data_IF_088245306173
#
_entry.id   IF_088245306173
#
_cell.length_a   1.000
_cell.length_b   1.000
_cell.length_c   1.000
_cell.angle_alpha   90.00
_cell.angle_beta   90.00
_cell.angle_gamma   90.00
#
_symmetry.space_group_name_H-M   'P 1'
#
loop_
_entity.id
_entity.type
_entity.pdbx_description
1 polymer ?
#
# COMPACT_ATOMS: atom_id res chain seq x y z
N UNK A 1 3.73 8.50 -29.73
CA UNK A 1 4.25 9.55 -28.64
C UNK A 1 3.57 8.98 -27.05
N UNK A 2 2.70 8.63 -26.65
CA UNK A 2 1.80 8.43 -25.88
C UNK A 2 2.52 7.63 -24.63
N UNK A 3 3.38 5.83 -25.43
CA UNK A 3 4.26 5.11 -24.96
C UNK A 3 5.25 6.12 -24.13
N UNK A 4 5.81 6.88 -24.20
CA UNK A 4 6.83 7.54 -23.86
C UNK A 4 6.70 8.67 -22.70
N UNK A 5 5.48 8.84 -22.75
CA UNK A 5 4.78 9.55 -21.67
C UNK A 5 4.20 8.95 -20.50
N UNK A 6 4.35 7.85 -20.62
CA UNK A 6 3.82 6.85 -19.59
C UNK A 6 5.50 6.34 -18.75
N UNK A 7 5.98 5.44 -19.72
CA UNK A 7 7.21 5.24 -19.22
C UNK A 7 8.12 6.53 -18.57
N UNK A 8 7.89 7.93 -18.70
CA UNK A 8 8.55 9.28 -18.39
C UNK A 8 7.85 9.35 -16.70
N UNK A 9 6.74 9.18 -16.88
CA UNK A 9 6.10 9.33 -15.52
C UNK A 9 6.32 8.68 -14.72
N UNK A 10 6.51 7.34 -15.19
CA UNK A 10 6.54 6.36 -14.17
C UNK A 10 8.41 6.34 -13.96
N UNK A 11 9.12 6.66 -14.47
CA UNK A 11 10.70 6.94 -14.69
C UNK A 11 10.53 7.87 -13.16
N UNK A 12 9.74 9.19 -13.54
CA UNK A 12 10.06 10.45 -12.83
C UNK A 12 9.71 10.10 -11.51
N UNK A 13 8.09 9.29 -11.02
CA UNK A 13 7.63 9.04 -9.90
C UNK A 13 8.85 8.23 -8.88
N UNK A 14 9.55 7.01 -9.67
CA UNK A 14 10.19 5.95 -8.91
C UNK A 14 11.73 7.32 -8.61
N UNK A 15 11.95 7.90 -9.84
CA UNK A 15 13.27 8.65 -9.29
C UNK A 15 13.45 9.86 -8.42
N UNK A 16 11.60 10.57 -8.26
CA UNK A 16 11.40 11.28 -6.87
C UNK A 16 11.33 10.47 -5.68
N UNK A 17 10.87 9.37 -5.42
CA UNK A 17 11.08 8.29 -4.29
C UNK A 17 12.17 7.98 -4.01
N UNK A 18 13.30 7.21 -4.96
CA UNK A 18 14.01 7.05 -4.74
C UNK A 18 15.20 8.19 -4.32
N UNK A 19 15.11 9.58 -4.84
CA UNK A 19 15.62 10.76 -4.09
C UNK A 19 15.27 10.90 -2.68
N UNK A 20 13.74 10.50 -2.40
CA UNK A 20 13.38 10.63 -1.25
C UNK A 20 13.55 10.01 -0.19
N UNK A 21 13.94 8.87 -0.35
CA UNK A 21 14.51 7.92 0.04
C UNK A 21 16.16 8.18 0.51
N UNK A 22 16.91 8.42 -0.52
CA UNK A 22 18.40 8.34 -0.17
C UNK A 22 18.93 9.89 0.69
N UNK A 23 17.79 10.87 0.52
CA UNK A 23 17.67 11.97 1.46
C UNK A 23 17.39 11.79 2.73
N UNK A 24 16.31 10.84 3.28
CA UNK A 24 16.27 10.48 4.08
C UNK A 24 17.02 9.74 5.66
N UNK A 25 17.64 8.73 4.03
CA UNK A 25 18.93 7.71 4.52
C UNK A 25 20.19 8.73 4.78
N UNK A 26 20.39 9.71 3.95
CA UNK A 26 21.62 10.79 4.48
C UNK A 26 21.33 11.23 5.38
N UNK A 27 20.26 11.98 5.50
CA UNK A 27 19.97 12.60 7.62
C UNK A 27 19.92 11.76 8.43
N UNK A 28 19.32 10.06 8.29
CA UNK A 28 19.56 9.02 9.10
C UNK A 28 21.40 8.65 9.38
N UNK A 29 22.08 8.74 8.51
CA UNK A 29 23.53 9.20 8.41
C UNK A 29 24.16 10.25 9.10
N UNK A 30 23.64 10.80 8.77
CA UNK A 30 24.60 12.25 9.47
C UNK A 30 23.92 12.87 11.26
N UNK A 31 22.79 12.31 11.52
CA UNK A 31 21.99 11.88 12.78
C UNK A 31 22.01 11.32 13.77
N UNK A 32 23.03 9.98 13.71
CA UNK A 32 23.38 9.22 14.58
C UNK A 32 23.75 7.62 13.73
N UNK A 33 23.22 7.48 12.76
CA UNK A 33 23.84 6.50 11.83
C UNK A 33 21.89 5.61 11.47
N UNK A 34 22.18 4.70 10.57
CA UNK A 34 21.11 4.47 9.61
C UNK A 34 20.00 3.56 10.56
N UNK A 35 18.87 3.54 11.09
CA UNK A 35 18.16 2.82 11.95
C UNK A 35 18.32 1.13 11.15
N UNK A 36 18.14 0.65 12.28
CA UNK A 36 17.95 -0.67 12.64
C UNK A 36 16.34 -1.07 13.64
N UNK A 37 15.58 -1.70 12.54
CA UNK A 37 14.17 -2.08 13.76
C UNK A 37 13.77 -3.09 14.12
N UNK A 38 14.05 -3.68 15.03
CA UNK A 38 13.74 -5.52 15.28
C UNK A 38 12.10 -5.79 14.82
N UNK A 39 11.94 -6.74 14.53
CA UNK A 39 10.59 -7.24 14.19
C UNK A 39 9.60 -7.17 15.15
N UNK A 40 8.47 -6.88 15.30
CA UNK A 40 7.50 -6.85 16.48
C UNK A 40 7.94 -5.96 17.78
N UNK A 41 9.58 -5.14 17.43
CA UNK A 41 9.57 -4.44 18.52
C UNK A 41 10.38 -5.16 19.31
N UNK A 42 10.42 -6.55 19.35
CA UNK A 42 11.59 -7.40 19.85
C UNK A 42 13.15 -7.66 20.01
N UNK A 43 13.93 -7.10 20.64
CA UNK A 43 15.25 -7.30 20.83
C UNK A 43 16.08 -8.71 20.13
N UNK A 44 14.91 -9.63 20.91
CA UNK A 44 15.39 -11.27 20.33
C UNK A 44 14.95 -11.86 19.21
N UNK A 45 14.36 -10.95 18.29
CA UNK A 45 13.99 -10.97 17.29
C UNK A 45 15.45 -10.30 16.03
N UNK A 46 15.39 -10.73 14.66
CA UNK A 46 16.86 -10.12 13.83
C UNK A 46 16.25 -8.76 13.35
N UNK A 47 16.99 -7.49 13.41
CA UNK A 47 17.00 -6.32 13.25
C UNK A 47 16.99 -6.21 11.55
N UNK A 48 16.41 -5.13 11.35
CA UNK A 48 16.13 -4.93 9.73
C UNK A 48 16.47 -3.56 9.56
N UNK A 49 17.35 -3.21 8.88
CA UNK A 49 18.41 -1.96 8.53
C UNK A 49 16.97 -0.95 7.63
N UNK A 50 17.01 0.37 7.76
CA UNK A 50 16.49 0.81 6.82
C UNK A 50 16.74 1.08 5.48
N UNK A 51 18.40 0.83 5.52
CA UNK A 51 19.05 0.96 3.82
C UNK A 51 18.25 0.35 2.73
N UNK A 52 17.38 -0.95 3.00
CA UNK A 52 16.67 -1.63 2.53
C UNK A 52 15.67 -0.83 1.60
N UNK A 53 14.90 0.10 2.37
CA UNK A 53 14.09 1.35 1.76
C UNK A 53 14.85 2.04 0.23
N UNK A 54 15.64 2.20 0.20
CA UNK A 54 16.48 2.78 -1.15
C UNK A 54 16.37 1.99 -2.09
N UNK A 55 16.57 0.37 -1.93
CA UNK A 55 15.84 -0.43 -2.96
C UNK A 55 14.72 -0.70 -3.23
N UNK A 56 14.03 -1.22 -2.14
CA UNK A 56 12.61 -1.24 -1.66
C UNK A 56 11.42 -0.34 -2.35
N UNK A 57 11.43 0.66 -2.04
CA UNK A 57 10.77 2.01 -2.25
C UNK A 57 10.43 2.31 -3.52
N UNK A 58 11.80 2.62 -4.79
CA UNK A 58 12.01 2.65 -5.78
C UNK A 58 11.11 1.36 -6.80
N UNK A 59 11.33 0.56 -6.11
CA UNK A 59 11.10 -1.11 -7.07
C UNK A 59 9.27 -1.28 -6.75
N UNK A 60 9.00 -0.91 -5.27
CA UNK A 60 7.09 -0.68 -5.15
C UNK A 60 6.65 -0.06 -5.77
N UNK A 61 7.15 1.32 -5.61
CA UNK A 61 6.93 2.56 -6.43
C UNK A 61 6.94 2.26 -8.06
N UNK A 62 7.60 1.78 -8.99
CA UNK A 62 7.56 1.08 -10.16
C UNK A 62 6.76 0.08 -10.10
N UNK A 63 6.53 -1.03 -9.63
CA UNK A 63 5.97 -1.67 -9.79
C UNK A 63 4.57 -1.16 -9.85
N UNK A 64 3.90 -0.46 -8.60
CA UNK A 64 2.84 -0.11 -8.70
C UNK A 64 2.07 1.13 -9.45
N UNK A 65 2.94 1.98 -10.07
CA UNK A 65 2.65 2.39 -11.00
C UNK A 65 2.16 1.56 -12.67
N UNK A 66 3.03 0.70 -13.01
CA UNK A 66 2.84 -0.22 -13.67
C UNK A 66 1.49 -0.45 -13.54
N UNK A 67 1.27 -0.84 -12.49
CA UNK A 67 0.03 -2.18 -12.05
C UNK A 67 -1.14 -1.24 -12.35
N UNK A 68 -1.07 0.13 -12.09
CA UNK A 68 -2.20 0.92 -11.81
C UNK A 68 -2.04 1.96 -13.59
N UNK A 69 -1.24 2.24 -14.09
CA UNK A 69 -1.37 2.13 -15.85
C UNK A 69 -1.89 1.41 -16.61
N UNK A 70 -1.45 -0.45 -16.43
CA UNK A 70 -2.33 -1.26 -16.82
C UNK A 70 -3.84 -1.53 -16.64
N UNK A 71 -3.88 -1.08 -15.11
CA UNK A 71 -5.37 -1.71 -14.61
C UNK A 71 -6.65 0.38 -15.64
N UNK A 72 -5.63 1.00 -15.41
CA UNK A 72 -6.41 2.35 -15.77
C UNK A 72 -6.67 2.11 -17.97
N UNK A 73 -5.94 1.43 -18.28
CA UNK A 73 -5.98 1.50 -19.60
C UNK A 73 -6.83 0.60 -19.96
N UNK A 74 -6.97 -0.69 -19.21
CA UNK A 74 -7.98 -1.96 -19.42
C UNK A 74 -9.72 -0.77 -19.29
N UNK A 75 -9.16 0.08 -18.14
CA UNK A 75 -10.72 0.51 -18.03
C UNK A 75 -11.39 1.78 -19.09
N UNK A 76 -10.56 2.16 -19.33
CA UNK A 76 -10.71 3.15 -21.03
C UNK A 76 -10.93 2.31 -21.81
N UNK A 77 -10.76 1.36 -21.87
CA UNK A 77 -11.29 0.47 -23.23
C UNK A 77 -12.71 0.17 -22.85
N UNK A 78 -12.80 -0.15 -21.85
CA UNK A 78 -14.31 -0.51 -20.91
C UNK A 78 -15.40 0.95 -20.70
N UNK A 79 -14.93 2.14 -21.28
CA UNK A 79 -16.00 3.22 -21.53
C UNK A 79 -15.80 3.45 -20.48
N UNK A 80 -15.22 3.60 -19.59
CA UNK A 80 -14.94 4.13 -18.05
C UNK A 80 -14.35 5.58 -18.03
N UNK A 81 -15.13 6.68 -17.47
CA UNK A 81 -14.20 7.90 -17.47
C UNK A 81 -13.16 7.74 -16.76
N UNK A 82 -12.05 8.29 -17.38
CA UNK A 82 -10.36 8.08 -17.13
C UNK A 82 -10.59 9.04 -15.52
N UNK A 83 -10.64 10.11 -15.75
CA UNK A 83 -10.64 11.22 -14.41
C UNK A 83 -11.39 10.51 -13.37
N UNK A 84 -12.28 10.03 -13.13
CA UNK A 84 -13.13 9.27 -11.75
C UNK A 84 -12.14 8.25 -11.68
N UNK A 85 -11.97 7.03 -12.78
CA UNK A 85 -10.75 6.45 -12.39
C UNK A 85 -9.35 6.74 -11.89
N UNK A 86 -8.65 7.84 -12.49
CA UNK A 86 -7.50 8.15 -11.65
C UNK A 86 -7.80 8.91 -10.30
N UNK A 87 -8.68 9.78 -10.35
CA UNK A 87 -9.64 10.09 -8.30
C UNK A 87 -9.55 9.08 -7.69
N UNK A 88 -9.98 7.67 -8.24
CA UNK A 88 -9.99 6.56 -7.43
C UNK A 88 -8.85 6.18 -6.89
N UNK A 89 -8.02 6.32 -7.93
CA UNK A 89 -6.43 5.87 -7.34
C UNK A 89 -5.53 6.45 -6.25
N UNK A 90 -5.86 7.85 -6.47
CA UNK A 90 -5.02 8.97 -5.78
C UNK A 90 -6.20 9.06 -4.34
N UNK A 91 -7.25 8.71 -4.09
CA UNK A 91 -8.06 8.87 -2.70
C UNK A 91 -7.34 7.45 -2.50
N UNK A 92 -7.05 6.85 -2.86
CA UNK A 92 -6.93 5.24 -2.13
C UNK A 92 -5.48 5.28 -1.68
N UNK A 93 -4.73 5.94 -2.13
CA UNK A 93 -3.05 6.00 -2.01
C UNK A 93 -3.09 6.57 -0.79
N UNK A 94 -3.87 8.60 -1.11
CA UNK A 94 -4.01 8.99 0.15
C UNK A 94 -4.67 9.01 1.18
N UNK A 95 -5.31 8.21 1.17
CA UNK A 95 -6.37 7.56 2.69
C UNK A 95 -5.05 6.65 2.94
N UNK A 96 -4.75 5.90 2.55
CA UNK A 96 -3.41 4.53 2.86
C UNK A 96 -2.23 5.49 3.36
N UNK A 97 -1.67 6.22 2.86
CA UNK A 97 -1.03 7.22 3.13
C UNK A 97 -1.23 8.02 4.90
N UNK A 98 -2.30 8.54 5.05
CA UNK A 98 -2.75 9.22 6.68
C UNK A 98 -2.94 8.04 6.77
N UNK A 99 -3.48 6.72 7.18
CA UNK A 99 -3.69 5.74 7.73
C UNK A 99 -2.34 5.21 8.18
N UNK A 100 -1.10 5.10 7.46
CA UNK A 100 0.24 4.85 7.68
C UNK A 100 0.66 5.95 8.19
N UNK A 101 0.75 7.54 8.22
CA UNK A 101 1.07 8.56 9.03
C UNK A 101 0.04 8.50 10.34
N UNK A 102 -0.82 8.02 10.80
CA UNK A 102 -1.76 7.92 12.15
C UNK A 102 -0.98 6.71 12.55
N UNK A 103 -1.06 5.84 12.24
CA UNK A 103 -0.51 4.66 12.80
C UNK A 103 1.07 5.16 13.58
N UNK A 104 2.01 5.85 12.55
CA UNK A 104 2.83 5.95 13.21
C UNK A 104 3.25 7.14 14.48
N UNK A 105 2.30 7.91 13.99
CA UNK A 105 2.13 9.05 15.04
C UNK A 105 1.78 8.29 16.14
N UNK A 106 1.06 7.39 16.17
CA UNK A 106 0.54 7.04 17.61
C UNK A 106 1.09 6.19 18.55
N UNK A 107 2.47 5.49 17.46
CA UNK A 107 3.66 4.72 17.79
C UNK A 107 4.38 5.67 17.97
N UNK A 108 4.65 6.64 17.95
CA UNK A 108 6.08 7.45 18.45
C UNK A 108 5.39 8.57 19.39
N UNK A 109 4.29 8.14 20.14
CA UNK A 109 4.09 8.92 21.14
C UNK A 109 3.66 7.80 22.39
N UNK A 110 3.51 6.76 22.35
CA UNK A 110 3.79 5.40 23.23
C UNK A 110 1.85 5.34 23.06
N UNK A 111 0.94 5.68 22.42
CA UNK A 111 -0.44 5.62 21.74
C UNK A 111 -0.71 4.31 21.39
N UNK A 112 -0.08 3.27 22.12
CA UNK A 112 -0.44 1.62 21.67
C UNK A 112 -1.82 1.22 21.70
N UNK A 113 -2.60 1.52 22.14
CA UNK A 113 -4.13 1.64 21.80
C UNK A 113 -4.63 2.00 20.64
N UNK A 114 -3.70 3.45 20.15
CA UNK A 114 -4.19 3.83 19.28
C UNK A 114 -3.66 3.55 17.79
N UNK A 115 -2.46 3.07 18.07
CA UNK A 115 -1.99 2.45 17.35
C UNK A 115 -2.67 1.22 16.90
N UNK A 116 -2.99 0.01 17.73
CA UNK A 116 -3.55 -0.81 17.58
C UNK A 116 -5.16 -0.69 16.95
N UNK A 117 -5.67 0.06 17.56
CA UNK A 117 -7.27 0.68 16.50
C UNK A 117 -6.76 0.83 15.07
N UNK A 118 -5.56 1.88 15.02
CA UNK A 118 -5.66 2.16 13.56
C UNK A 118 -5.35 0.93 12.65
N UNK A 119 -4.61 0.25 12.83
CA UNK A 119 -4.14 -1.04 12.29
C UNK A 119 -5.25 -1.99 11.82
N UNK A 120 -6.09 -1.82 13.07
CA UNK A 120 -7.17 -2.92 12.78
C UNK A 120 -8.19 -2.55 12.19
N UNK A 121 -7.95 -0.83 12.04
CA UNK A 121 -9.30 -0.12 11.16
C UNK A 121 -8.93 -0.59 9.59
N UNK A 122 -7.73 -0.12 9.42
CA UNK A 122 -6.78 -0.95 8.09
C UNK A 122 -7.19 -2.19 7.36
N UNK A 123 -7.48 -3.26 8.45
CA UNK A 123 -7.52 -4.51 8.08
C UNK A 123 -9.31 -4.50 8.13
N UNK A 124 -10.22 -3.94 8.65
CA UNK A 124 -11.34 -4.18 9.08
C UNK A 124 -12.07 -3.28 7.45
N UNK A 125 -11.10 -2.09 7.24
CA UNK A 125 -11.08 -1.79 5.79
C UNK A 125 -11.20 -2.49 4.59
N UNK A 126 -10.34 -3.13 4.86
CA UNK A 126 -9.56 -4.34 3.59
C UNK A 126 -10.42 -5.40 3.56
N UNK A 127 -11.37 -5.79 4.74
CA UNK A 127 -12.73 -6.70 4.43
C UNK A 127 -13.51 -5.74 3.52
N UNK A 128 -14.09 -4.63 3.30
CA UNK A 128 -15.04 -4.65 2.40
C UNK A 128 -14.79 -3.39 1.28
N UNK A 129 -13.11 -2.94 1.37
CA UNK A 129 -12.64 -1.96 0.18
C UNK A 129 -11.54 -2.69 -0.47
N UNK A 130 -11.60 -2.72 -1.37
CA UNK A 130 -10.14 -3.58 -2.20
C UNK A 130 -8.88 -2.68 -1.47
N UNK A 131 -8.29 -3.17 -0.18
CA UNK A 131 -7.16 -2.59 0.04
C UNK A 131 -6.22 -3.01 -0.21
N UNK A 132 -6.00 -4.09 -1.05
CA UNK A 132 -5.05 -5.28 -1.90
C UNK A 132 -4.73 -4.38 -3.34
N UNK A 133 -5.19 -3.48 -2.99
CA UNK A 133 -4.72 -2.88 -4.39
C UNK A 133 -3.00 -1.88 -4.52
N UNK A 134 -2.45 -2.12 -5.25
CA UNK A 134 -0.98 -1.43 -4.82
C UNK A 134 -0.76 -0.43 -4.49
N UNK A 135 -1.57 0.99 -5.20
CA UNK A 135 -1.65 2.00 -4.43
C UNK A 135 -2.06 2.36 -2.73
N UNK A 136 -2.76 1.21 -2.31
CA UNK A 136 -3.36 1.30 -0.94
C UNK A 136 -2.00 1.12 -0.41
N UNK A 137 -1.08 -0.13 -1.10
CA UNK A 137 -0.27 -0.84 -0.36
C UNK A 137 1.20 0.56 -0.20
N UNK A 138 1.63 0.64 -1.44
CA UNK A 138 2.41 2.08 -1.60
C UNK A 138 2.21 3.27 -0.46
N UNK A 139 0.95 3.53 -0.44
CA UNK A 139 0.86 4.52 0.21
C UNK A 139 1.05 4.70 2.01
N UNK A 140 0.15 2.89 2.64
CA UNK A 140 0.65 2.61 3.46
C UNK A 140 2.45 2.74 4.00
N UNK A 141 2.97 1.98 3.41
CA UNK A 141 4.22 2.08 3.38
C UNK A 141 5.30 3.17 3.66
N UNK A 142 4.59 3.89 2.30
CA UNK A 142 5.52 5.75 2.36
C UNK A 142 4.79 6.28 3.64
N UNK A 143 3.95 6.41 4.17
CA UNK A 143 3.29 6.56 5.55
C UNK A 143 3.76 6.32 6.66
N UNK A 144 4.17 5.32 6.84
CA UNK A 144 5.02 4.32 7.67
C UNK A 144 6.90 4.44 7.97
N UNK A 145 7.44 4.76 6.81
CA UNK A 145 8.56 4.76 5.78
C UNK A 145 9.63 5.57 7.27
N UNK A 146 9.09 6.79 7.78
CA UNK A 146 9.93 7.38 8.68
C UNK A 146 9.89 7.09 9.62
N UNK A 147 9.10 5.96 10.58
CA UNK A 147 9.31 5.73 11.45
C UNK A 147 9.71 4.20 11.69
N UNK A 148 9.40 3.38 11.27
CA UNK A 148 9.76 1.79 10.73
C UNK A 148 10.39 1.38 9.53
N UNK A 149 11.22 2.19 8.70
CA UNK A 149 11.93 1.72 7.40
C UNK A 149 10.88 1.54 6.42
N UNK A 150 11.17 0.73 5.47
CA UNK A 150 10.00 0.49 4.27
C UNK A 150 9.73 -1.08 4.77
N UNK A 151 10.58 -2.16 5.38
CA UNK A 151 10.48 -3.47 5.52
C UNK A 151 9.28 -4.01 5.97
N UNK A 152 9.58 -3.26 7.13
CA UNK A 152 8.29 -3.81 8.21
C UNK A 152 6.97 -3.03 7.98
N UNK A 153 6.42 -2.13 7.57
CA UNK A 153 5.39 -1.95 7.38
C UNK A 153 5.18 -2.35 5.99
N UNK A 154 6.25 -2.79 4.90
CA UNK A 154 5.32 -3.40 3.78
C UNK A 154 4.83 -4.72 3.89
N UNK A 155 5.53 -5.92 4.99
CA UNK A 155 4.78 -6.66 5.65
C UNK A 155 4.05 -6.95 6.09
N UNK A 156 3.55 -5.96 6.82
CA UNK A 156 2.01 -5.79 7.42
C UNK A 156 1.16 -5.16 6.39
N UNK A 157 1.69 -4.84 5.58
CA UNK A 157 0.54 -4.38 4.20
C UNK A 157 0.34 -5.56 3.63
N UNK A 158 1.56 -6.36 3.08
CA UNK A 158 1.16 -7.67 2.47
C UNK A 158 0.26 -8.55 3.42
N UNK A 159 0.16 -8.57 4.64
CA UNK A 159 -0.45 -9.71 5.39
C UNK A 159 -1.84 -9.19 4.85
N UNK A 160 -2.20 -7.65 5.05
CA UNK A 160 -3.66 -6.94 5.17
C UNK A 160 -4.16 -6.93 3.55
N UNK A 161 -3.00 -7.13 2.48
CA UNK A 161 -3.48 -7.00 1.34
C UNK A 161 -3.60 -8.42 0.98
N UNK A 162 -3.03 -9.30 1.48
CA UNK A 162 -3.44 -10.85 1.34
C UNK A 162 -4.70 -10.68 2.07
N UNK A 163 -5.37 -10.51 3.04
CA UNK A 163 -6.74 -11.08 3.71
C UNK A 163 -7.82 -10.50 2.66
N UNK A 164 -7.40 -8.69 1.96
CA UNK A 164 -8.42 -8.56 1.31
C UNK A 164 -8.69 -9.30 0.16
N UNK A 165 -7.51 -9.28 -0.61
CA UNK A 165 -7.37 -10.29 -1.82
C UNK A 165 -7.74 -11.45 -1.95
N UNK A 166 -7.99 -12.35 -1.14
CA UNK A 166 -8.82 -13.49 -0.57
C UNK A 166 -10.60 -12.96 -0.78
N UNK A 167 -10.37 -12.41 0.51
CA UNK A 167 -11.84 -12.00 0.37
C UNK A 167 -12.78 -11.15 -1.11
N UNK A 168 -11.93 -10.29 -1.13
CA UNK A 168 -12.71 -9.83 -2.72
C UNK A 168 -12.64 -10.69 -4.00
N UNK A 169 -11.42 -11.41 -4.47
CA UNK A 169 -11.27 -12.26 -5.31
C UNK A 169 -11.76 -13.74 -5.33
N UNK A 170 -12.00 -14.43 -4.02
CA UNK A 170 -13.10 -15.69 -4.01
C UNK A 170 -13.74 -15.47 -3.31
N UNK A 171 -14.32 -14.77 -2.27
CA UNK A 171 -15.31 -15.02 -1.02
C UNK A 171 -16.80 -14.08 -1.75
N UNK A 172 -16.54 -13.38 -1.75
CA UNK A 172 -17.45 -12.49 -2.55
C UNK A 172 -17.67 -13.03 -4.14
N UNK A 173 -17.52 -13.19 -4.79
CA UNK A 173 -17.91 -13.78 -6.46
C UNK A 173 -18.71 -15.34 -5.51
N UNK A 174 -17.88 -15.99 -5.28
CA UNK A 174 -18.70 -17.36 -4.53
C UNK A 174 -20.05 -17.30 -4.08
N UNK A 175 -19.94 -16.61 -3.05
CA UNK A 175 -21.43 -15.94 -2.32
C UNK A 175 -22.41 -15.16 -3.32
N UNK A 176 -22.27 -14.52 -4.28
CA UNK A 176 -22.63 -13.43 -5.41
C UNK A 176 -23.50 -15.08 -6.00
N UNK A 177 -22.26 -16.17 -6.65
CA UNK A 177 -22.48 -16.98 -7.15
C UNK A 177 -23.79 -18.27 -6.75
N UNK A 178 -23.90 -17.62 -5.71
CA UNK A 178 -24.79 -19.05 -4.47
C UNK A 178 -26.13 -18.34 -4.74
N UNK A 179 -26.03 -16.78 -4.22
CA UNK A 179 -26.81 -16.59 -4.24
C UNK A 179 -28.37 -15.96 -5.08
N UNK A 180 -27.61 -15.86 -6.36
CA UNK A 180 -27.97 -16.08 -7.78
C UNK A 180 -28.79 -17.48 -8.07
N UNK A 181 -27.87 -18.45 -7.79
CA UNK A 181 -28.10 -20.13 -8.37
C UNK A 181 -29.49 -20.29 -7.09
N UNK A 182 -29.52 -19.91 -5.85
CA UNK A 182 -30.62 -20.05 -5.19
C UNK A 182 -31.67 -19.28 -6.00
N UNK A 183 -31.54 -18.11 -5.90
CA UNK A 183 -32.29 -17.24 -6.27
C UNK A 183 -33.56 -17.51 -7.64
N UNK A 184 -32.75 -18.37 -8.64
CA UNK A 184 -33.14 -18.80 -9.73
C UNK A 184 -33.89 -19.78 -9.35
N UNK A 185 -33.58 -20.63 -8.34
CA UNK A 185 -34.11 -22.29 -8.58
C UNK A 185 -35.36 -21.80 -7.58
N UNK A 186 -35.71 -20.85 -6.93
CA UNK A 186 -36.95 -20.33 -6.57
C UNK A 186 -38.48 -20.06 -7.20
N UNK A 187 -37.51 -19.74 -8.51
CA UNK A 187 -38.64 -19.33 -9.59
C UNK A 187 -39.28 -20.14 -9.98
N UNK A 188 -38.74 -21.48 -10.16
CA UNK A 188 -38.81 -22.85 -11.18
C UNK A 188 -40.22 -23.11 -9.89
#
# INVERSE_FOLDING_TARGET
MKVRVFASRRVLLTAIVAVLAMLHLLWEHFHGGVASHHLLNRADLPSISNYWGLLLLPLMTWFVIGRVDRRLTTKRGQGVDQANAMRSVVVAFLLSVLAGVSLSFAFMHGFEDMAFYTLLGVLFAGLILPVYRAECILGFVIGMTFTFGAILPSLVAAVVASISALLHGLLYPLIRAAWQWLSTSRAQ
#
